data_IF_673168119856
#
_entry.id   IF_673168119856
#
_cell.length_a   1.000
_cell.length_b   1.000
_cell.length_c   1.000
_cell.angle_alpha   90.00
_cell.angle_beta   90.00
_cell.angle_gamma   90.00
#
_symmetry.space_group_name_H-M   'P 1'
#
loop_
_entity.id
_entity.type
_entity.pdbx_description
1 polymer ?
#
# COMPACT_ATOMS: atom_id res chain seq x y z
N UNK A 1 -4.00 -39.10 -9.43
CA UNK A 1 -4.36 -37.64 -9.56
C UNK A 1 -2.72 -36.92 -9.10
N UNK A 2 -2.44 -36.62 -10.74
CA UNK A 2 -1.05 -35.92 -10.91
C UNK A 2 0.05 -35.22 -9.90
N UNK A 3 0.13 -35.49 -9.09
CA UNK A 3 1.32 -34.51 -7.93
C UNK A 3 1.70 -33.50 -9.02
N UNK A 4 2.06 -33.40 -9.91
CA UNK A 4 2.86 -32.24 -10.43
C UNK A 4 1.80 -31.00 -10.83
N UNK A 5 0.54 -31.70 -11.24
CA UNK A 5 -0.58 -30.42 -11.86
C UNK A 5 -1.09 -29.62 -10.30
N UNK A 6 -0.85 -30.17 -9.55
CA UNK A 6 -0.88 -29.75 -8.10
C UNK A 6 -0.16 -28.65 -7.63
N UNK A 7 0.89 -28.71 -8.18
CA UNK A 7 2.52 -28.49 -7.46
C UNK A 7 2.21 -26.90 -8.28
N UNK A 8 2.02 -27.09 -9.61
CA UNK A 8 1.99 -26.13 -10.70
C UNK A 8 0.86 -25.38 -10.69
N UNK A 9 -0.30 -25.50 -9.88
CA UNK A 9 -1.33 -24.61 -9.34
C UNK A 9 -0.80 -24.41 -8.15
N UNK A 10 0.13 -24.97 -7.05
CA UNK A 10 -0.05 -23.80 -5.76
C UNK A 10 1.33 -22.91 -6.20
N UNK A 11 2.50 -23.53 -7.15
CA UNK A 11 3.52 -22.00 -7.83
C UNK A 11 2.34 -20.72 -8.30
N UNK A 12 1.40 -21.16 -8.61
CA UNK A 12 0.55 -20.05 -9.38
C UNK A 12 -0.37 -19.26 -8.55
N UNK A 13 -0.75 -20.02 -7.26
CA UNK A 13 -1.77 -19.41 -6.76
C UNK A 13 -1.33 -18.22 -5.14
N UNK A 14 -1.73 -17.40 -5.98
CA UNK A 14 -1.04 -16.15 -5.12
C UNK A 14 -2.19 -15.37 -4.23
N UNK A 15 -2.18 -15.13 -3.01
CA UNK A 15 -3.42 -14.48 -2.11
C UNK A 15 -3.06 -12.82 -2.18
N UNK A 16 -3.67 -12.30 -2.36
CA UNK A 16 -3.51 -10.73 -2.07
C UNK A 16 -4.37 -10.01 -1.08
N UNK A 17 -3.48 -9.63 -0.03
CA UNK A 17 -4.78 -8.88 1.20
C UNK A 17 -4.47 -7.36 1.70
N UNK A 18 -5.58 -6.79 1.59
CA UNK A 18 -5.85 -5.19 1.47
C UNK A 18 -6.23 -5.19 2.82
N UNK A 19 -5.86 -4.07 3.75
CA UNK A 19 -6.65 -3.90 4.78
C UNK A 19 -6.72 -2.15 5.18
N UNK A 20 -7.70 -1.81 5.50
CA UNK A 20 -8.41 -0.29 5.59
C UNK A 20 -8.78 -0.17 7.13
N UNK A 21 -8.09 1.17 7.72
CA UNK A 21 -9.08 1.54 8.66
C UNK A 21 -10.02 2.72 8.25
N UNK A 22 -11.23 2.49 8.88
CA UNK A 22 -12.15 3.32 8.36
C UNK A 22 -13.57 3.36 9.15
N UNK A 23 -13.79 4.48 10.09
CA UNK A 23 -15.01 4.42 10.79
C UNK A 23 -16.37 3.87 9.96
N UNK A 24 -17.24 3.16 10.05
CA UNK A 24 -18.70 3.21 9.17
C UNK A 24 -19.47 1.91 9.87
N UNK A 25 -20.89 2.48 9.01
CA UNK A 25 -21.71 1.87 10.03
C UNK A 25 -22.28 0.09 9.93
N UNK A 26 -22.17 -0.63 10.98
CA UNK A 26 -22.25 -1.74 10.52
C UNK A 26 -23.84 -2.18 11.38
N UNK A 27 -24.49 -2.96 10.95
CA UNK A 27 -26.28 -3.46 11.07
C UNK A 27 -26.73 -4.31 9.94
N UNK A 28 -27.60 -4.95 10.37
CA UNK A 28 -28.90 -5.94 9.84
C UNK A 28 -29.21 -5.36 8.66
N UNK A 29 -28.79 -5.17 7.57
CA UNK A 29 -29.90 -4.61 6.38
C UNK A 29 -30.06 -5.87 5.40
N UNK A 30 -31.84 -5.62 5.24
CA UNK A 30 -32.78 -6.28 4.39
C UNK A 30 -33.96 -6.51 4.80
N UNK A 31 -34.98 -7.04 4.50
CA UNK A 31 -36.21 -7.19 4.71
C UNK A 31 -36.69 -7.84 5.85
N UNK A 32 -38.05 -7.61 6.21
CA UNK A 32 -38.00 -8.39 7.28
C UNK A 32 -38.22 -9.70 7.61
N UNK A 33 -37.98 -10.47 6.37
CA UNK A 33 -37.92 -12.22 6.46
C UNK A 33 -36.73 -12.40 6.17
N UNK A 34 -35.64 -11.82 5.84
CA UNK A 34 -34.33 -11.93 5.71
C UNK A 34 -33.87 -10.41 6.21
N UNK A 35 -32.53 -10.67 6.52
CA UNK A 35 -31.33 -9.74 7.07
C UNK A 35 -30.14 -9.85 6.88
N UNK A 36 -29.11 -9.51 6.24
CA UNK A 36 -27.87 -9.75 6.33
C UNK A 36 -27.04 -8.96 7.54
N UNK A 37 -26.54 -8.83 8.28
CA UNK A 37 -25.29 -8.42 8.77
C UNK A 37 -24.51 -7.61 7.90
N UNK A 38 -24.26 -6.19 7.88
CA UNK A 38 -23.25 -5.21 6.68
C UNK A 38 -22.94 -4.55 6.72
N UNK A 39 -21.60 -3.79 6.63
CA UNK A 39 -20.99 -3.02 6.71
C UNK A 39 -21.07 -2.09 5.34
N UNK A 40 -21.82 -0.78 6.19
CA UNK A 40 -21.87 0.25 4.92
C UNK A 40 -21.25 1.25 5.45
N UNK A 41 -20.50 2.02 4.06
CA UNK A 41 -19.52 3.02 4.17
C UNK A 41 -18.59 3.24 2.93
N UNK A 42 -18.33 3.85 2.89
CA UNK A 42 -16.79 4.09 1.57
C UNK A 42 -15.60 3.09 1.38
N UNK A 43 -15.85 2.38 2.90
CA UNK A 43 -14.69 1.44 3.16
C UNK A 43 -14.28 0.65 1.71
N UNK A 44 -15.65 0.33 1.45
CA UNK A 44 -15.19 -0.69 0.26
C UNK A 44 -14.41 -0.30 -0.78
N UNK A 45 -14.85 1.31 -1.50
CA UNK A 45 -14.48 1.60 -2.03
C UNK A 45 -12.17 1.86 -1.84
N UNK A 46 -12.49 2.17 -0.78
CA UNK A 46 -10.67 2.25 -0.24
C UNK A 46 -10.15 0.81 -0.41
N UNK A 47 -11.01 -0.18 0.13
CA UNK A 47 -9.84 -1.50 0.24
C UNK A 47 -10.26 -1.83 -1.75
N UNK A 48 -10.84 -1.72 -2.05
CA UNK A 48 -10.64 -1.84 -3.80
C UNK A 48 -9.58 -1.27 -4.15
N UNK A 49 -9.73 0.27 -3.75
CA UNK A 49 -8.12 1.25 -3.90
C UNK A 49 -6.62 0.74 -3.84
N UNK A 50 -6.80 0.32 -2.51
CA UNK A 50 -5.34 -0.77 -2.02
C UNK A 50 -5.13 -2.17 -2.66
N UNK A 51 -6.21 -2.73 -2.66
CA UNK A 51 -6.12 -4.08 -3.81
C UNK A 51 -6.08 -3.83 -5.11
N UNK A 52 -5.97 -2.52 -5.53
CA UNK A 52 -5.15 -2.49 -7.14
C UNK A 52 -3.56 -1.78 -6.79
N UNK A 53 -3.81 -0.78 -5.79
CA UNK A 53 -2.36 -0.94 -5.32
C UNK A 53 -1.24 -2.67 -5.21
N UNK A 54 -1.97 -3.33 -4.64
CA UNK A 54 -1.51 -4.33 -4.25
C UNK A 54 -1.33 -5.47 -5.63
N UNK A 55 -2.23 -5.70 -6.52
CA UNK A 55 -2.24 -5.74 -7.72
C UNK A 55 -1.11 -5.37 -8.86
N UNK A 56 -1.09 -3.96 -8.56
CA UNK A 56 0.27 -3.33 -9.57
C UNK A 56 1.20 -3.24 -9.23
N UNK A 57 1.19 -3.48 -8.25
CA UNK A 57 2.87 -3.34 -7.25
C UNK A 57 3.55 -4.89 -7.24
N UNK A 58 2.07 -6.09 -7.01
CA UNK A 58 2.76 -7.45 -7.27
C UNK A 58 2.78 -7.93 -5.80
N UNK A 59 2.07 -6.96 -4.70
CA UNK A 59 2.59 -7.27 -3.28
C UNK A 59 1.50 -8.05 -2.68
N UNK A 60 2.26 -9.06 -1.39
CA UNK A 60 1.00 -9.57 -0.85
C UNK A 60 0.24 -8.77 0.53
N UNK A 61 0.68 -7.97 0.94
CA UNK A 61 0.13 -7.57 2.50
C UNK A 61 0.02 -5.89 1.77
N UNK A 62 -1.15 -4.79 1.63
CA UNK A 62 -0.87 -3.61 1.91
C UNK A 62 -1.91 -3.28 2.87
N UNK A 63 -1.49 -2.03 3.45
CA UNK A 63 -2.38 -1.20 4.26
C UNK A 63 -2.22 0.40 4.15
N UNK A 64 -3.30 0.84 4.70
CA UNK A 64 -3.18 2.32 4.71
C UNK A 64 -2.43 2.91 6.25
N UNK A 65 -2.21 3.68 6.12
CA UNK A 65 -1.58 5.07 7.08
C UNK A 65 -1.87 4.44 8.41
N UNK A 66 -3.25 5.02 8.56
CA UNK A 66 -3.67 4.64 10.12
C UNK A 66 -3.56 3.34 10.84
N UNK A 67 -3.57 1.82 9.58
CA UNK A 67 -2.95 0.89 10.24
C UNK A 67 -1.82 0.65 10.50
N UNK A 68 -0.92 1.14 9.75
CA UNK A 68 0.70 1.21 9.87
C UNK A 68 1.20 1.37 10.70
N UNK A 69 0.36 3.00 12.14
CA UNK A 69 0.95 3.00 12.86
C UNK A 69 0.46 2.42 13.96
N UNK A 70 -0.08 1.24 13.99
CA UNK A 70 -0.48 -0.63 14.88
C UNK A 70 0.74 -1.11 14.15
N UNK A 71 1.28 -1.32 13.39
CA UNK A 71 1.75 -2.73 12.88
C UNK A 71 3.05 -2.68 13.16
N UNK A 72 3.69 -2.24 14.70
CA UNK A 72 5.59 -1.95 15.29
C UNK A 72 5.96 -3.05 15.26
N UNK A 73 4.72 -4.26 15.28
CA UNK A 73 5.47 -5.90 15.08
C UNK A 73 6.17 -6.50 13.68
N UNK A 74 6.01 -5.54 12.89
CA UNK A 74 5.73 -6.11 11.61
C UNK A 74 6.95 -5.19 10.55
N UNK A 75 7.56 -5.71 10.00
CA UNK A 75 8.53 -4.70 8.84
C UNK A 75 7.60 -4.23 7.57
N UNK A 76 7.79 -3.29 7.97
CA UNK A 76 6.88 -2.01 7.10
C UNK A 76 7.60 -1.80 5.79
N UNK A 77 7.20 -1.02 4.73
CA UNK A 77 7.72 -0.34 3.51
C UNK A 77 6.42 0.30 2.91
N UNK A 78 6.93 2.19 2.66
CA UNK A 78 6.19 2.92 1.96
C UNK A 78 5.88 2.46 0.33
N UNK A 79 4.88 2.16 -0.35
CA UNK A 79 4.80 1.91 -1.47
C UNK A 79 4.46 2.87 -2.72
N UNK A 80 3.21 3.42 -1.82
CA UNK A 80 2.69 4.80 -2.75
C UNK A 80 1.77 5.78 -2.04
N UNK A 81 1.44 7.11 -2.93
CA UNK A 81 0.32 8.17 -1.89
C UNK A 81 -1.07 7.37 -2.53
N UNK A 82 -2.11 7.41 -1.74
CA UNK A 82 -3.46 7.46 -2.65
C UNK A 82 -4.58 7.98 -1.83
N UNK A 83 -5.42 8.85 -2.83
CA UNK A 83 -6.24 10.09 -2.24
C UNK A 83 -7.91 8.76 -1.96
N UNK A 84 -8.11 8.70 -0.77
CA UNK A 84 -8.84 7.90 -0.40
C UNK A 84 -9.99 9.08 0.55
N UNK A 85 -11.32 8.00 0.44
CA UNK A 85 -12.51 9.02 1.24
C UNK A 85 -12.53 8.87 2.17
N UNK A 86 -13.15 9.98 2.78
CA UNK A 86 -12.97 10.25 4.21
C UNK A 86 -14.50 9.61 4.92
N UNK A 87 -14.30 9.16 6.03
CA UNK A 87 -15.71 8.81 6.89
C UNK A 87 -16.96 9.48 6.71
N UNK A 88 -17.33 10.30 6.03
CA UNK A 88 -18.48 11.24 5.78
C UNK A 88 -19.40 10.64 4.63
N UNK A 89 -18.58 9.86 3.65
CA UNK A 89 -19.26 9.27 2.62
C UNK A 89 -19.85 7.79 2.60
N UNK A 90 -20.96 7.52 2.59
CA UNK A 90 -21.81 6.78 2.55
C UNK A 90 -22.26 6.20 1.01
N UNK A 91 -21.97 6.88 0.19
CA UNK A 91 -22.09 6.23 -0.96
C UNK A 91 -20.53 6.11 -1.84
N UNK A 92 -20.64 5.40 -2.93
CA UNK A 92 -19.73 5.45 -4.26
C UNK A 92 -19.28 6.68 -4.60
N UNK A 93 -18.23 7.15 -4.70
CA UNK A 93 -17.79 8.64 -4.97
C UNK A 93 -18.10 8.74 -6.02
N UNK A 94 -18.05 7.28 -7.11
CA UNK A 94 -18.45 7.82 -8.95
C UNK A 94 -20.08 7.94 -8.84
N UNK A 95 -20.73 7.86 -8.07
CA UNK A 95 -22.24 7.79 -8.46
C UNK A 95 -22.27 9.19 -7.94
N UNK A 96 -21.77 10.16 -7.37
CA UNK A 96 -22.21 11.58 -7.42
C UNK A 96 -21.55 12.14 -8.37
N UNK A 97 -20.82 11.68 -9.70
CA UNK A 97 -20.56 12.32 -11.23
C UNK A 97 -21.29 12.20 -11.92
N UNK A 98 -22.53 11.08 -11.84
CA UNK A 98 -23.35 11.15 -13.27
C UNK A 98 -25.44 11.31 -12.90
N UNK A 99 -24.96 12.25 -11.99
CA UNK A 99 -26.44 13.71 -12.04
C UNK A 99 -26.14 14.66 -13.23
N UNK A 100 -26.03 14.52 -14.83
CA UNK A 100 -26.16 14.91 -15.48
C UNK A 100 -27.65 16.01 -16.04
N UNK A 101 -27.77 16.44 -15.27
CA UNK A 101 -28.95 17.97 -15.30
C UNK A 101 -28.20 19.39 -15.39
N UNK A 102 -27.93 19.15 -16.66
CA UNK A 102 -27.85 21.16 -16.86
C UNK A 102 -27.56 21.98 -15.56
N UNK A 103 -26.58 21.80 -14.88
CA UNK A 103 -26.48 23.77 -13.94
C UNK A 103 -24.84 23.57 -13.66
N UNK A 104 -24.62 24.29 -14.70
CA UNK A 104 -23.00 25.36 -14.41
C UNK A 104 -23.51 26.26 -14.28
N UNK A 105 -22.21 26.37 -12.97
CA UNK A 105 -21.89 27.41 -11.93
C UNK A 105 -21.69 27.05 -11.01
N UNK A 106 -20.93 26.94 -10.01
CA UNK A 106 -20.61 27.47 -8.42
C UNK A 106 -19.93 25.94 -7.85
N UNK A 107 -18.31 26.24 -7.45
CA UNK A 107 -17.81 24.96 -6.83
C UNK A 107 -17.94 23.91 -7.31
N UNK A 108 -16.75 23.28 -7.24
CA UNK A 108 -16.60 21.56 -7.55
C UNK A 108 -16.88 20.85 -6.12
N UNK A 109 -18.53 20.85 -6.03
CA UNK A 109 -18.89 19.80 -5.12
C UNK A 109 -18.32 19.01 -4.10
N UNK A 110 -17.74 20.06 -2.76
CA UNK A 110 -17.76 19.26 -1.37
C UNK A 110 -18.42 17.70 -0.94
N UNK A 111 -19.07 17.43 -1.90
CA UNK A 111 -19.73 15.82 -2.01
C UNK A 111 -19.12 14.93 -0.92
N UNK A 112 -18.05 14.82 -2.07
CA UNK A 112 -16.82 13.35 -1.50
C UNK A 112 -15.94 13.83 -0.98
N UNK A 113 -15.34 14.44 0.63
CA UNK A 113 -14.04 14.59 0.98
C UNK A 113 -13.55 13.33 0.37
N UNK A 114 -11.76 13.01 -0.33
CA UNK A 114 -10.42 12.73 -0.47
C UNK A 114 -10.07 13.73 0.73
N UNK A 115 -8.43 12.31 1.44
CA UNK A 115 -7.64 12.79 1.90
C UNK A 115 -6.60 11.86 1.46
N UNK A 116 -5.54 12.46 1.25
CA UNK A 116 -4.17 11.87 1.01
C UNK A 116 -3.81 11.04 1.91
N UNK A 117 -3.44 9.34 1.31
CA UNK A 117 -2.96 8.53 2.49
C UNK A 117 -1.88 7.97 2.30
N UNK A 118 -0.69 7.33 2.89
CA UNK A 118 0.52 6.58 2.48
C UNK A 118 -0.41 5.45 2.47
N UNK A 119 0.19 4.60 1.52
CA UNK A 119 0.44 2.77 1.43
C UNK A 119 1.17 2.36 2.01
N UNK A 120 1.53 1.24 2.75
CA UNK A 120 2.47 0.48 2.90
C UNK A 120 2.51 -0.91 2.60
N UNK A 121 3.52 -1.42 2.53
CA UNK A 121 3.44 -2.93 2.38
C UNK A 121 3.52 -3.70 4.19
N UNK A 122 2.98 -4.79 4.05
CA UNK A 122 3.30 -5.31 5.45
C UNK A 122 4.46 -6.51 4.88
N UNK A 123 5.70 -6.45 5.49
CA UNK A 123 6.45 -7.77 5.14
C UNK A 123 6.45 -9.06 6.57
N UNK A 124 7.46 -9.32 7.37
CA UNK A 124 7.74 -10.37 7.89
C UNK A 124 7.54 -9.78 9.26
N UNK A 125 7.29 -10.65 9.88
CA UNK A 125 7.10 -10.56 11.26
C UNK A 125 8.86 -10.14 12.34
N UNK A 126 8.59 -9.36 13.32
CA UNK A 126 9.77 -8.92 13.90
C UNK A 126 10.18 -9.50 14.91
N UNK A 127 8.98 -10.07 15.24
CA UNK A 127 8.63 -10.87 17.07
C UNK A 127 9.78 -12.29 16.30
N UNK A 128 10.24 -12.32 17.40
CA UNK A 128 11.06 -13.82 17.41
C UNK A 128 10.30 -14.74 17.84
N UNK A 129 10.04 -15.83 17.12
CA UNK A 129 9.39 -17.09 17.50
C UNK A 129 10.21 -18.22 18.61
N UNK A 130 10.25 -18.12 19.33
CA UNK A 130 11.51 -18.78 20.69
C UNK A 130 11.87 -20.29 20.19
N UNK A 131 13.06 -19.91 19.80
CA UNK A 131 13.91 -21.10 19.76
C UNK A 131 15.46 -20.34 19.57
N UNK A 132 15.72 -20.16 20.58
CA UNK A 132 16.89 -18.97 20.70
C UNK A 132 18.12 -19.55 21.05
N UNK A 133 18.67 -20.36 19.91
CA UNK A 133 20.18 -19.74 19.78
C UNK A 133 20.86 -20.49 18.11
N UNK A 134 20.26 -20.80 17.33
CA UNK A 134 20.35 -20.65 15.79
C UNK A 134 20.73 -19.85 15.27
N UNK A 135 19.77 -18.80 15.59
CA UNK A 135 19.24 -17.74 14.32
C UNK A 135 19.73 -16.47 14.63
N UNK A 136 20.66 -15.80 15.41
CA UNK A 136 21.24 -14.51 15.52
C UNK A 136 21.59 -14.05 14.42
N UNK A 137 22.50 -14.37 13.31
CA UNK A 137 22.53 -13.47 12.44
C UNK A 137 21.83 -13.65 10.69
N UNK A 138 21.23 -14.61 11.09
CA UNK A 138 19.93 -14.05 9.70
C UNK A 138 18.81 -13.62 10.39
N UNK A 139 18.49 -13.13 11.78
CA UNK A 139 17.50 -12.88 12.51
C UNK A 139 18.48 -10.98 12.40
N UNK A 140 19.37 -10.71 12.36
CA UNK A 140 19.53 -9.17 11.91
C UNK A 140 19.82 -9.18 10.69
N UNK A 141 19.95 -9.93 9.46
CA UNK A 141 19.70 -9.71 8.33
C UNK A 141 18.76 -9.33 8.02
N UNK A 142 17.31 -10.13 8.47
CA UNK A 142 16.11 -10.19 8.42
C UNK A 142 15.55 -8.92 8.98
N UNK A 143 15.94 -8.34 10.19
CA UNK A 143 15.25 -7.07 10.92
C UNK A 143 15.89 -5.68 10.09
N UNK A 144 16.81 -6.05 9.19
CA UNK A 144 17.72 -5.22 7.79
C UNK A 144 16.79 -4.48 6.56
N UNK A 145 15.87 -5.97 6.16
CA UNK A 145 15.62 -5.94 4.51
C UNK A 145 15.25 -5.04 4.20
N UNK A 146 14.80 -3.99 4.39
CA UNK A 146 13.60 -2.31 4.03
C UNK A 146 14.31 -1.06 4.95
N UNK A 147 15.65 -1.40 5.69
CA UNK A 147 15.84 -0.39 6.16
C UNK A 147 17.04 0.71 5.40
N UNK A 148 17.80 0.33 4.35
CA UNK A 148 17.70 0.98 3.19
C UNK A 148 17.13 1.78 2.48
N UNK A 149 15.84 1.50 2.43
CA UNK A 149 14.56 1.43 1.46
C UNK A 149 13.78 2.77 2.48
N UNK A 150 14.06 2.02 3.71
CA UNK A 150 12.83 3.45 4.50
C UNK A 150 13.60 4.53 5.09
N UNK A 151 15.26 4.59 5.07
CA UNK A 151 16.02 5.43 5.21
C UNK A 151 16.15 6.52 3.70
N UNK A 152 15.78 6.05 2.60
CA UNK A 152 15.69 6.72 1.43
C UNK A 152 13.91 7.44 1.30
N UNK A 153 13.35 6.81 1.74
CA UNK A 153 11.45 7.27 1.86
C UNK A 153 11.98 8.17 2.71
N UNK A 154 12.71 8.50 4.06
CA UNK A 154 12.74 9.95 4.79
C UNK A 154 13.24 10.74 3.73
N UNK A 155 14.43 10.58 3.22
CA UNK A 155 15.26 11.80 2.45
C UNK A 155 14.02 12.44 0.89
N UNK A 156 13.18 11.20 0.62
CA UNK A 156 11.96 11.72 -0.48
C UNK A 156 10.94 12.51 0.04
N UNK A 157 10.54 12.06 1.84
CA UNK A 157 9.81 13.03 2.56
C UNK A 157 10.16 14.62 2.46
N UNK A 158 11.80 14.68 2.67
CA UNK A 158 11.98 15.59 2.98
C UNK A 158 12.54 16.42 1.74
N UNK A 159 11.95 16.08 0.64
CA UNK A 159 12.26 16.38 -0.43
C UNK A 159 13.83 16.77 -0.77
N UNK A 160 14.48 15.98 -0.29
CA UNK A 160 15.78 15.52 -0.89
C UNK A 160 16.26 14.49 -1.77
N UNK A 161 15.94 14.53 -3.14
CA UNK A 161 15.87 13.34 -4.04
C UNK A 161 17.38 13.32 -4.32
N UNK A 162 18.07 13.91 -4.54
CA UNK A 162 19.13 13.71 -4.69
C UNK A 162 19.73 12.19 -3.73
N UNK A 163 19.68 12.16 -2.47
CA UNK A 163 20.01 11.06 -1.34
C UNK A 163 19.43 10.22 -1.63
N UNK A 164 17.73 10.84 -1.72
CA UNK A 164 16.51 9.58 -1.75
C UNK A 164 17.41 8.82 -2.97
N UNK A 165 17.81 9.26 -4.51
CA UNK A 165 17.71 8.26 -5.68
C UNK A 165 19.01 7.42 -4.89
N UNK A 166 20.50 7.99 -4.27
CA UNK A 166 21.19 7.15 -4.20
C UNK A 166 21.31 6.50 -3.59
N UNK A 167 19.95 6.25 -2.27
CA UNK A 167 20.26 4.92 -1.24
C UNK A 167 19.38 4.41 -1.97
N UNK A 168 18.38 4.22 -2.83
CA UNK A 168 17.26 3.83 -3.40
C UNK A 168 17.89 2.67 -4.71
N UNK A 169 19.23 3.23 -5.43
CA UNK A 169 19.67 2.42 -6.67
C UNK A 169 20.79 1.70 -5.52
N UNK A 170 21.46 2.05 -4.28
CA UNK A 170 22.00 1.05 -4.08
C UNK A 170 21.50 -0.12 -3.12
N UNK A 171 20.02 -0.01 -2.53
CA UNK A 171 18.89 -0.73 -2.34
C UNK A 171 18.93 -1.90 -3.48
N UNK A 172 18.52 -1.30 -4.90
CA UNK A 172 18.13 -2.05 -5.74
C UNK A 172 19.33 -3.02 -6.53
N UNK A 173 20.25 -2.43 -6.20
CA UNK A 173 21.65 -3.50 -6.51
C UNK A 173 21.87 -4.75 -5.17
N UNK A 174 21.65 -3.84 -3.97
CA UNK A 174 21.93 -5.36 -2.79
C UNK A 174 20.71 -6.57 -2.87
N UNK A 175 19.99 -6.07 -3.93
CA UNK A 175 18.35 -6.97 -3.98
C UNK A 175 19.08 -7.57 -5.14
N UNK A 176 19.58 -7.68 -6.33
CA UNK A 176 20.04 -8.38 -7.61
C UNK A 176 21.59 -9.13 -6.86
N UNK A 177 21.86 -8.88 -5.48
CA UNK A 177 23.20 -10.04 -5.31
C UNK A 177 22.55 -11.17 -4.03
N UNK A 178 21.14 -11.28 -3.69
CA UNK A 178 20.59 -11.88 -2.74
C UNK A 178 20.35 -13.42 -3.78
N UNK A 179 21.10 -14.36 -4.23
CA UNK A 179 20.75 -15.59 -4.49
C UNK A 179 19.54 -16.65 -4.44
N UNK A 180 18.71 -16.28 -3.61
CA UNK A 180 17.51 -16.60 -3.12
C UNK A 180 16.12 -16.00 -3.47
N UNK A 181 15.67 -16.14 -4.77
CA UNK A 181 14.16 -16.34 -5.12
C UNK A 181 13.94 -15.24 -6.03
N UNK A 182 14.52 -15.61 -7.98
CA UNK A 182 13.76 -14.93 -8.78
C UNK A 182 14.08 -13.57 -9.29
N UNK A 183 14.24 -13.11 -10.43
CA UNK A 183 14.42 -12.12 -11.25
C UNK A 183 13.05 -11.03 -11.21
N UNK A 184 12.20 -11.31 -9.99
CA UNK A 184 11.07 -10.57 -10.04
C UNK A 184 11.26 -8.92 -9.70
N UNK A 185 11.35 -8.20 -10.48
CA UNK A 185 11.77 -6.60 -10.49
C UNK A 185 11.18 -6.02 -9.45
N UNK A 186 11.25 -5.34 -8.71
CA UNK A 186 10.82 -4.54 -6.93
C UNK A 186 10.25 -3.99 -7.37
N UNK A 187 9.15 -3.40 -8.06
CA UNK A 187 8.21 -2.41 -8.45
C UNK A 187 8.13 -1.18 -7.92
N UNK A 188 7.96 -1.64 -6.46
CA UNK A 188 7.47 -0.41 -5.91
C UNK A 188 9.38 0.86 -5.66
N UNK A 189 10.18 0.16 -5.83
CA UNK A 189 11.56 0.47 -5.91
C UNK A 189 11.50 0.85 -6.80
N UNK A 190 11.17 0.57 -7.64
CA UNK A 190 11.33 1.43 -9.42
C UNK A 190 10.41 2.41 -9.46
N UNK A 191 9.17 2.42 -9.01
CA UNK A 191 8.32 3.31 -9.14
C UNK A 191 8.80 4.99 -8.22
N UNK A 192 9.23 4.53 -7.37
CA UNK A 192 9.98 5.59 -6.41
C UNK A 192 11.17 6.21 -6.93
N UNK A 193 12.36 5.83 -7.56
CA UNK A 193 13.19 6.15 -8.49
C UNK A 193 13.03 6.44 -9.11
N UNK A 194 11.52 6.28 -10.41
CA UNK A 194 11.17 7.21 -11.34
C UNK A 194 10.59 8.44 -10.65
N UNK A 195 9.81 8.43 -9.65
CA UNK A 195 9.20 9.82 -8.74
C UNK A 195 10.11 10.48 -8.54
N UNK A 196 11.29 9.81 -7.79
CA UNK A 196 12.37 11.01 -7.53
C UNK A 196 13.21 11.73 -8.48
N UNK A 197 13.62 11.04 -10.03
CA UNK A 197 13.65 11.64 -11.25
C UNK A 197 13.46 12.51 -11.66
N UNK A 198 12.15 12.45 -12.06
CA UNK A 198 10.82 13.26 -12.04
C UNK A 198 10.69 14.88 -11.65
N UNK A 199 10.77 14.15 -10.08
CA UNK A 199 10.83 15.61 -9.10
C UNK A 199 12.20 16.37 -9.18
N UNK A 200 13.22 15.77 -9.20
CA UNK A 200 14.65 16.31 -9.19
C UNK A 200 14.67 17.36 -10.75
N UNK A 201 14.19 16.72 -11.41
CA UNK A 201 13.99 17.59 -12.90
C UNK A 201 13.06 18.73 -12.81
N UNK A 202 12.02 18.56 -12.03
CA UNK A 202 11.02 19.52 -11.77
C UNK A 202 11.60 20.62 -11.94
N UNK A 203 11.09 21.85 -12.45
CA UNK A 203 11.84 23.36 -12.28
C UNK A 203 11.44 23.53 -10.70
N UNK A 204 12.21 23.86 -9.50
CA UNK A 204 11.75 24.25 -8.42
C UNK A 204 11.01 25.34 -8.33
N UNK A 205 9.73 25.40 -7.54
CA UNK A 205 8.65 26.78 -7.68
C UNK A 205 9.09 27.34 -7.11
N UNK A 206 9.94 28.36 -6.76
CA UNK A 206 9.93 29.64 -6.13
C UNK A 206 8.37 30.11 -5.60
N UNK A 207 8.06 29.32 -4.44
CA UNK A 207 7.26 29.77 -3.78
C UNK A 207 7.64 31.53 -3.56
N UNK A 208 7.64 32.37 -3.34
CA UNK A 208 7.48 33.69 -2.61
C UNK A 208 6.95 34.30 -1.29
#
# INVERSE_FOLDING_TARGET
MDAGKYEELQQHFRVRVSACYQETFAGNLGTKYSKNFTVIGSIGYNLDTLLQVAKDLNLSIVVCERLHDRCDHFQTRYVDTKSLVVENCYSKPWLVQESGDGVQTAEKSDIVTHRETCVYEIGQSTQNVENEWMYELADQEKKGKWNLYNQAVQYYFAKDYEMALQLLVRFKESLQHDDHGGEEMDLPTERLIQKCQRMAHAPKTITE
#
